data_IF_702190636217
#
_entry.id   IF_702190636217
#
_cell.length_a   1.000
_cell.length_b   1.000
_cell.length_c   1.000
_cell.angle_alpha   90.00
_cell.angle_beta   90.00
_cell.angle_gamma   90.00
#
_symmetry.space_group_name_H-M   'P 1'
#
loop_
_entity.id
_entity.type
_entity.pdbx_description
1 polymer ?
#
# COMPACT_ATOMS: atom_id res chain seq x y z
N UNK A 1 4.98 -13.00 -0.19
CA UNK A 1 5.58 -12.70 -1.71
C UNK A 1 5.04 -11.80 -2.18
N UNK A 2 3.63 -11.78 -2.48
CA UNK A 2 2.96 -10.67 -3.11
C UNK A 2 3.46 -9.01 -2.87
N UNK A 3 2.78 -8.91 -1.20
CA UNK A 3 2.96 -7.34 -0.73
C UNK A 3 4.88 -6.93 -0.81
N UNK A 4 5.65 -8.27 -1.32
CA UNK A 4 6.92 -7.03 -1.45
C UNK A 4 7.83 -7.17 -2.98
N UNK A 5 7.14 -7.79 -3.80
CA UNK A 5 6.92 -6.93 -4.65
C UNK A 5 6.37 -6.01 -5.49
N UNK A 6 5.26 -5.33 -4.67
CA UNK A 6 4.64 -3.96 -4.76
C UNK A 6 5.63 -3.05 -4.35
N UNK A 7 6.27 -3.47 -3.10
CA UNK A 7 7.12 -2.52 -2.43
C UNK A 7 8.54 -2.18 -3.23
N UNK A 8 8.90 -3.43 -3.66
CA UNK A 8 10.55 -3.12 -4.97
C UNK A 8 9.56 -2.36 -6.24
N UNK A 9 8.25 -2.31 -6.51
CA UNK A 9 7.86 -1.85 -7.38
C UNK A 9 7.41 -0.22 -7.26
N UNK A 10 7.19 0.03 -5.90
CA UNK A 10 6.34 1.50 -5.57
C UNK A 10 7.58 2.76 -5.63
N UNK A 11 7.32 3.42 -6.83
CA UNK A 11 8.12 4.12 -6.82
C UNK A 11 7.38 5.73 -6.34
N UNK A 12 6.50 6.37 -6.45
CA UNK A 12 5.66 7.59 -5.90
C UNK A 12 5.64 7.08 -4.36
N UNK A 13 5.30 8.37 -3.76
CA UNK A 13 5.35 8.29 -2.63
C UNK A 13 3.72 7.98 -2.02
N UNK A 14 2.62 7.96 -3.17
CA UNK A 14 1.83 7.35 -2.69
C UNK A 14 1.66 6.02 -3.11
N UNK A 15 2.49 5.05 -3.82
CA UNK A 15 2.48 3.73 -3.68
C UNK A 15 2.98 3.11 -2.87
N UNK A 16 4.39 4.06 -2.01
CA UNK A 16 4.70 3.39 -1.05
C UNK A 16 4.01 3.55 0.30
N UNK A 17 3.55 4.56 0.35
CA UNK A 17 2.35 4.48 1.62
C UNK A 17 1.14 3.27 1.49
N UNK A 18 0.98 3.19 0.40
CA UNK A 18 -0.18 2.04 0.25
C UNK A 18 0.43 0.48 0.39
N UNK A 19 1.56 0.68 -0.11
CA UNK A 19 2.34 -1.18 0.40
C UNK A 19 2.45 -0.79 1.87
N UNK A 20 2.85 0.46 2.38
CA UNK A 20 3.55 0.29 3.66
C UNK A 20 1.96 -0.01 4.87
N UNK A 21 1.00 0.43 4.32
CA UNK A 21 -0.11 0.47 4.77
C UNK A 21 -0.98 -1.33 4.74
N UNK A 22 -1.08 -1.97 3.65
CA UNK A 22 -0.83 -2.98 3.29
C UNK A 22 -0.02 -4.42 4.05
N UNK A 23 1.05 -3.94 4.12
CA UNK A 23 2.10 -4.88 4.50
C UNK A 23 2.22 -4.43 6.37
N UNK A 24 1.61 -3.83 7.36
CA UNK A 24 1.00 -3.59 8.41
C UNK A 24 -0.33 -4.17 8.48
N UNK A 25 -1.12 -3.78 8.17
CA UNK A 25 -2.62 -4.96 8.05
C UNK A 25 -2.09 -6.45 7.75
N UNK A 26 -1.59 -6.37 6.86
CA UNK A 26 -1.01 -8.08 6.64
C UNK A 26 -0.39 -8.75 8.48
N UNK A 27 0.48 -8.41 8.59
CA UNK A 27 1.23 -8.18 9.56
C UNK A 27 0.22 -8.09 10.98
N UNK A 28 -0.52 -7.18 11.19
CA UNK A 28 -1.68 -6.86 11.96
C UNK A 28 -2.37 -8.56 12.33
N UNK A 29 -2.99 -9.35 11.16
CA UNK A 29 -4.00 -10.40 11.20
C UNK A 29 -3.05 -11.07 11.49
N UNK A 30 -1.48 -11.69 10.56
CA UNK A 30 -0.87 -12.49 11.63
C UNK A 30 -0.45 -12.46 12.64
N UNK A 31 -0.32 -11.25 13.51
CA UNK A 31 -0.54 -11.41 14.92
C UNK A 31 -1.73 -11.95 15.75
N UNK A 32 -2.29 -11.66 15.03
CA UNK A 32 -3.66 -12.34 15.73
C UNK A 32 -3.79 -13.83 15.70
N UNK A 33 -3.05 -14.38 14.19
CA UNK A 33 -3.75 -15.88 14.67
C UNK A 33 -2.69 -16.43 14.83
N UNK A 34 -1.26 -16.19 15.15
CA UNK A 34 -0.57 -16.62 16.09
C UNK A 34 -0.23 -16.53 17.37
N UNK A 35 -0.73 -15.73 17.87
CA UNK A 35 -1.25 -15.78 19.96
C UNK A 35 -2.68 -16.47 19.89
N UNK A 36 -3.84 -16.28 19.01
CA UNK A 36 -4.81 -17.48 19.02
C UNK A 36 -4.39 -18.91 19.32
N UNK A 37 -3.39 -18.93 18.32
CA UNK A 37 -2.56 -20.57 18.65
C UNK A 37 -1.96 -20.57 19.72
N UNK A 38 -0.85 -19.47 20.55
CA UNK A 38 -0.37 -20.09 21.35
C UNK A 38 -1.27 -19.91 22.92
N UNK A 39 -2.95 -19.78 23.17
CA UNK A 39 -3.67 -19.43 23.83
C UNK A 39 -4.09 -21.02 24.09
N UNK A 40 -4.02 -21.12 23.05
CA UNK A 40 -4.62 -22.70 22.68
C UNK A 40 -3.81 -23.61 23.37
N UNK A 41 -2.74 -23.89 23.10
CA UNK A 41 -1.62 -24.56 23.51
C UNK A 41 -1.40 -24.02 25.22
N UNK A 42 -1.81 -23.24 25.87
CA UNK A 42 -1.31 -22.96 27.41
C UNK A 42 -2.57 -23.26 27.78
N UNK A 43 -3.84 -23.60 27.24
CA UNK A 43 -4.92 -24.59 27.80
C UNK A 43 -4.92 -25.63 29.21
N UNK A 44 -3.78 -25.88 29.44
CA UNK A 44 -3.41 -26.42 31.04
C UNK A 44 -2.46 -25.84 32.07
N UNK A 45 -3.00 -25.70 33.07
CA UNK A 45 -3.06 -25.45 34.35
C UNK A 45 -2.57 -23.79 34.23
N UNK A 46 -4.12 -23.55 35.12
CA UNK A 46 -4.15 -21.60 35.81
C UNK A 46 -3.21 -21.11 36.02
N UNK A 47 -2.77 -20.13 35.14
CA UNK A 47 -1.93 -19.19 35.66
C UNK A 47 -1.88 -17.42 35.12
N UNK A 48 -2.48 -16.77 35.97
CA UNK A 48 -2.86 -15.11 35.60
C UNK A 48 -2.17 -14.65 34.25
N UNK A 49 -2.48 -13.64 33.26
CA UNK A 49 -2.16 -13.31 32.50
C UNK A 49 -0.75 -12.86 32.38
N UNK A 50 0.28 -13.32 32.01
CA UNK A 50 1.30 -13.59 32.54
C UNK A 50 1.88 -12.15 31.31
N UNK A 51 3.20 -11.69 31.23
CA UNK A 51 3.99 -10.37 30.42
C UNK A 51 3.71 -10.39 29.39
N UNK A 52 3.27 -11.42 28.29
CA UNK A 52 3.50 -11.83 27.31
C UNK A 52 1.84 -11.28 26.42
N UNK A 53 0.57 -11.35 27.80
CA UNK A 53 -0.35 -10.88 27.13
C UNK A 53 -0.52 -9.10 27.13
N UNK A 54 -0.06 -8.22 27.83
CA UNK A 54 0.62 -7.05 28.06
C UNK A 54 1.24 -6.51 26.81
N UNK A 55 2.26 -7.26 26.51
CA UNK A 55 3.23 -7.04 25.25
C UNK A 55 2.57 -7.15 23.80
N UNK A 56 1.55 -8.35 23.96
CA UNK A 56 0.47 -8.66 22.72
C UNK A 56 -0.67 -6.97 22.27
N UNK A 57 -0.52 -6.44 23.07
CA UNK A 57 -1.98 -5.97 23.31
C UNK A 57 -0.69 -3.98 23.02
N UNK A 58 0.11 -3.82 23.38
CA UNK A 58 1.39 -3.19 23.10
C UNK A 58 1.63 -3.19 22.10
N UNK A 59 1.76 -4.17 21.21
CA UNK A 59 2.34 -4.56 20.02
C UNK A 59 0.87 -4.23 18.69
N UNK A 60 -0.16 -5.04 19.35
CA UNK A 60 -1.52 -4.48 18.95
C UNK A 60 -1.80 -2.63 17.98
N UNK A 61 -1.53 -2.44 19.66
CA UNK A 61 -1.70 -0.65 19.95
C UNK A 61 -0.93 0.07 19.19
N UNK A 62 0.28 -0.26 18.73
CA UNK A 62 1.77 0.45 18.18
C UNK A 62 1.08 0.44 16.69
N UNK A 63 0.79 -1.13 16.35
CA UNK A 63 0.53 -1.51 14.83
C UNK A 63 -0.76 -0.56 14.50
N UNK A 64 -1.89 -0.61 14.92
CA UNK A 64 -3.07 0.33 15.08
C UNK A 64 -2.86 1.67 14.89
N UNK A 65 -2.20 1.90 15.76
CA UNK A 65 -1.80 3.92 15.70
C UNK A 65 -1.33 4.00 14.12
N UNK A 66 0.03 3.34 14.29
CA UNK A 66 0.83 3.12 12.66
C UNK A 66 0.00 3.23 11.74
N UNK A 67 -0.95 2.33 11.17
CA UNK A 67 -2.20 2.09 10.71
C UNK A 67 -2.96 3.49 10.40
N UNK A 68 -2.96 3.93 11.28
CA UNK A 68 -3.75 5.17 11.63
C UNK A 68 -3.36 6.65 11.14
N UNK A 69 -2.30 6.93 11.48
CA UNK A 69 -1.01 7.16 11.10
C UNK A 69 -1.16 7.65 9.21
N UNK A 70 -0.88 5.91 8.84
CA UNK A 70 -0.82 5.98 7.03
C UNK A 70 -2.05 6.25 6.07
N UNK A 71 -2.97 5.55 7.07
CA UNK A 71 -4.61 6.40 6.08
C UNK A 71 -4.61 7.99 6.74
N UNK A 72 -4.71 8.75 7.43
CA UNK A 72 -4.30 9.96 7.37
C UNK A 72 -3.31 10.69 6.74
N UNK A 73 -2.20 10.38 6.15
CA UNK A 73 -1.40 10.92 5.32
C UNK A 73 -2.18 10.60 3.60
N UNK A 74 -2.56 9.30 3.31
CA UNK A 74 -2.90 8.93 2.14
C UNK A 74 -4.35 9.91 1.75
N UNK A 75 -4.82 10.05 3.15
CA UNK A 75 -6.07 10.90 3.01
C UNK A 75 -5.50 12.21 2.73
N UNK A 76 -4.84 12.74 3.17
CA UNK A 76 -4.30 14.32 2.56
C UNK A 76 -3.47 14.09 1.24
N UNK A 77 -2.97 13.00 0.58
CA UNK A 77 -2.56 12.87 -0.60
C UNK A 77 -3.33 12.74 -1.91
N UNK A 78 -4.50 12.12 -1.16
CA UNK A 78 -5.60 11.72 -2.29
C UNK A 78 -6.58 13.52 -2.34
N UNK A 79 -6.34 14.32 -1.47
CA UNK A 79 -6.77 15.59 -1.21
C UNK A 79 -6.37 16.52 -1.87
N UNK A 80 -4.84 16.18 -1.88
CA UNK A 80 -3.97 17.36 -2.71
C UNK A 80 -4.43 16.81 -4.47
N UNK A 81 -4.34 15.15 -4.84
CA UNK A 81 -4.65 14.87 -5.99
C UNK A 81 -5.81 15.60 -6.61
N UNK A 82 -6.70 15.77 -5.54
CA UNK A 82 -8.65 16.11 -6.56
C UNK A 82 -8.64 17.88 -6.39
N UNK A 83 -7.62 18.52 -5.57
CA UNK A 83 -7.53 20.08 -5.87
C UNK A 83 -6.54 19.84 -7.09
N UNK A 84 -5.53 19.43 -7.15
CA UNK A 84 -4.61 19.25 -8.93
C UNK A 84 -5.85 19.29 -9.99
N UNK A 85 -6.71 17.84 -9.54
CA UNK A 85 -7.18 17.30 -10.67
C UNK A 85 -8.59 18.65 -10.76
N UNK A 86 -9.21 19.25 -9.84
CA UNK A 86 -10.00 20.42 -10.29
C UNK A 86 -9.08 21.87 -10.81
N UNK A 87 -8.31 22.26 -10.95
CA UNK A 87 -7.55 23.07 -11.27
C UNK A 87 -7.01 22.51 -12.91
N UNK A 88 -6.85 21.17 -13.48
CA UNK A 88 -7.08 21.12 -14.63
C UNK A 88 -8.78 20.71 -15.74
N UNK A 89 -9.74 20.97 -14.84
CA UNK A 89 -10.94 20.81 -14.93
C UNK A 89 -11.02 21.83 -15.26
N UNK A 90 -10.99 23.24 -14.74
CA UNK A 90 -10.98 24.70 -15.01
C UNK A 90 -10.52 24.95 -15.98
N UNK A 91 -9.34 24.41 -16.17
CA UNK A 91 -8.29 24.83 -17.51
C UNK A 91 -8.85 23.95 -19.03
N UNK A 92 -10.04 23.06 -18.59
CA UNK A 92 -10.43 22.19 -19.71
C UNK A 92 -9.37 21.27 -20.59
N UNK A 93 -8.57 21.00 -19.98
CA UNK A 93 -7.37 20.57 -20.43
C UNK A 93 -8.15 18.83 -20.81
N UNK A 94 -7.70 18.50 -22.06
CA UNK A 94 -8.29 17.06 -22.59
C UNK A 94 -7.63 16.25 -22.00
N UNK A 95 -8.32 15.08 -21.57
CA UNK A 95 -7.70 13.84 -20.08
C UNK A 95 -7.53 12.76 -20.99
N UNK A 96 -6.77 11.99 -21.20
CA UNK A 96 -6.40 10.80 -21.97
C UNK A 96 -6.08 9.80 -20.85
N UNK A 97 -6.83 8.32 -20.44
CA UNK A 97 -6.02 7.27 -19.79
C UNK A 97 -5.87 6.10 -20.56
N UNK A 98 -4.46 5.74 -20.37
CA UNK A 98 -4.33 4.24 -21.01
C UNK A 98 -4.84 3.16 -19.64
N UNK A 99 -5.71 2.54 -20.23
CA UNK A 99 -6.06 1.26 -19.47
C UNK A 99 -5.89 -0.11 -19.90
N UNK A 100 -4.79 -0.94 -19.21
CA UNK A 100 -5.24 -2.52 -19.52
C UNK A 100 -4.75 -3.36 -18.55
N UNK A 101 -4.59 -4.76 -19.15
CA UNK A 101 -3.83 -5.90 -18.30
C UNK A 101 -2.36 -5.73 -18.29
N UNK A 102 -1.96 -5.87 -17.42
CA UNK A 102 -0.49 -5.84 -16.91
C UNK A 102 0.23 -6.19 -18.04
N UNK A 103 1.60 -5.81 -18.19
CA UNK A 103 2.18 -6.31 -19.96
C UNK A 103 2.21 -6.29 -20.97
N UNK A 104 0.83 -5.17 -20.91
CA UNK A 104 0.01 -4.81 -22.65
C UNK A 104 0.63 -4.00 -22.75
N UNK A 105 1.75 -3.58 -22.62
CA UNK A 105 2.68 -2.60 -23.24
C UNK A 105 1.82 -1.04 -23.10
N UNK A 106 1.25 -0.60 -22.16
CA UNK A 106 1.28 0.66 -21.83
C UNK A 106 2.11 1.54 -21.76
N UNK A 107 3.16 1.06 -20.57
CA UNK A 107 4.20 2.16 -20.35
C UNK A 107 4.64 2.00 -21.43
N UNK A 108 5.04 1.45 -22.64
CA UNK A 108 5.79 1.79 -23.59
C UNK A 108 5.19 2.36 -24.77
N UNK A 109 3.71 2.52 -24.86
CA UNK A 109 3.16 3.48 -25.43
C UNK A 109 3.05 4.65 -25.12
N UNK A 110 2.88 4.92 -23.43
CA UNK A 110 3.15 5.99 -22.76
C UNK A 110 4.45 6.85 -23.27
N UNK A 111 5.61 5.91 -22.81
CA UNK A 111 6.82 6.85 -22.98
C UNK A 111 6.84 7.06 -24.43
N UNK A 112 6.24 6.18 -25.35
CA UNK A 112 6.06 7.03 -27.13
C UNK A 112 5.04 7.86 -27.07
N UNK A 113 4.38 8.77 -26.66
CA UNK A 113 3.70 9.66 -26.67
C UNK A 113 3.96 10.15 -26.28
N UNK A 114 4.44 10.66 -25.32
CA UNK A 114 4.74 11.87 -24.43
C UNK A 114 6.51 11.84 -24.01
N UNK A 115 7.35 11.16 -24.55
CA UNK A 115 8.78 11.42 -24.82
C UNK A 115 9.06 11.53 -23.09
N UNK A 116 8.61 10.40 -22.21
CA UNK A 116 8.75 10.08 -20.68
C UNK A 116 9.71 9.09 -20.94
N UNK A 117 10.48 8.76 -19.46
CA UNK A 117 10.83 7.79 -19.14
C UNK A 117 10.89 6.96 -17.78
N UNK A 118 9.05 5.97 -17.86
CA UNK A 118 8.58 5.42 -17.08
C UNK A 118 9.13 4.22 -17.45
N UNK A 119 9.55 3.30 -16.55
CA UNK A 119 9.72 2.05 -16.73
C UNK A 119 9.01 1.02 -17.24
N UNK A 120 9.22 0.57 -18.41
CA UNK A 120 8.86 -0.28 -19.33
C UNK A 120 9.42 -1.34 -19.49
N UNK A 121 9.19 -2.81 -18.95
CA UNK A 121 10.03 -3.89 -19.12
C UNK A 121 9.11 -5.28 -19.34
N UNK A 122 9.32 -6.25 -19.92
CA UNK A 122 8.88 -7.67 -20.02
C UNK A 122 8.60 -8.25 -18.78
N UNK A 123 7.49 -7.61 -17.44
CA UNK A 123 7.31 -8.02 -16.17
C UNK A 123 6.22 -7.67 -15.75
N UNK A 124 5.44 -8.85 -15.13
CA UNK A 124 4.22 -8.35 -14.17
C UNK A 124 5.01 -7.42 -13.53
N UNK A 125 3.96 -6.48 -13.47
CA UNK A 125 3.49 -4.80 -12.89
C UNK A 125 5.10 -4.46 -12.42
N UNK A 126 5.89 -4.39 -13.82
CA UNK A 126 6.71 -3.33 -14.24
C UNK A 126 6.78 -1.86 -13.78
N UNK A 127 5.51 -1.47 -14.07
CA UNK A 127 4.79 -0.20 -12.92
C UNK A 127 3.48 -0.09 -12.43
N UNK A 128 3.85 0.14 -11.38
CA UNK A 128 2.44 -0.08 -10.37
C UNK A 128 1.73 1.30 -10.24
N UNK A 129 2.37 2.87 -10.16
CA UNK A 129 1.69 3.46 -9.70
C UNK A 129 1.34 4.28 -11.09
N UNK A 130 0.28 4.65 -11.21
CA UNK A 130 0.35 5.95 -12.57
C UNK A 130 0.32 7.32 -12.37
N UNK A 131 1.19 6.91 -13.47
CA UNK A 131 2.00 8.04 -14.40
C UNK A 131 1.38 8.84 -15.03
N UNK A 132 1.36 10.47 -14.66
CA UNK A 132 0.72 11.79 -15.03
C UNK A 132 2.08 12.49 -16.39
N UNK A 133 1.58 12.98 -17.29
CA UNK A 133 2.21 14.35 -18.10
C UNK A 133 1.44 14.49 -19.00
#
# INVERSE_FOLDING_TARGET
>A
MGVEIFAERAQSHEGKLQVELARLQYLSTRLVRRWSHLERQRGGIGNRGGPGEAQIELDRRMIGERIKGLKAKLDRVKRQRGTQRRSRERNQTFRVSLVGYTNAGKSTLFNALVNAKAYAADQLFATLDTTTR
#
